data_IF_486776656753
#
_entry.id   IF_486776656753
#
_cell.length_a   1.000
_cell.length_b   1.000
_cell.length_c   1.000
_cell.angle_alpha   90.00
_cell.angle_beta   90.00
_cell.angle_gamma   90.00
#
_symmetry.space_group_name_H-M   'P 1'
#
loop_
_entity.id
_entity.type
_entity.pdbx_description
1 polymer ?
#
# COMPACT_ATOMS: atom_id res chain seq x y z
N UNK A 1 1.18 31.02 -1.06
CA UNK A 1 0.02 30.68 -0.81
C UNK A 1 -0.31 29.33 -0.52
N UNK A 2 -0.15 29.22 0.92
CA UNK A 2 -0.43 27.66 1.65
C UNK A 2 -1.51 26.38 1.06
N UNK A 3 -1.18 25.44 1.00
CA UNK A 3 -2.29 24.50 0.89
C UNK A 3 -3.15 24.25 1.99
N UNK A 4 -4.22 24.29 2.00
CA UNK A 4 -4.96 23.94 3.40
C UNK A 4 -5.29 22.72 2.55
N UNK A 5 -5.44 21.81 3.73
CA UNK A 5 -6.20 20.50 3.78
C UNK A 5 -8.12 20.26 3.55
N UNK A 6 -8.18 19.28 2.61
CA UNK A 6 -9.31 19.60 2.41
C UNK A 6 -10.19 17.77 3.40
N UNK A 7 -11.53 17.08 2.61
CA UNK A 7 -12.34 16.37 3.31
C UNK A 7 -11.38 15.09 3.09
N UNK A 8 -10.70 14.99 1.62
CA UNK A 8 -9.94 13.77 1.14
C UNK A 8 -8.33 13.70 1.82
N UNK A 9 -7.72 14.72 2.45
CA UNK A 9 -6.90 15.17 3.64
C UNK A 9 -7.03 14.58 4.43
N UNK A 10 -8.04 14.79 5.61
CA UNK A 10 -8.68 14.29 6.54
C UNK A 10 -8.77 12.97 6.23
N UNK A 11 -9.23 12.21 5.56
CA UNK A 11 -9.46 11.17 5.47
C UNK A 11 -8.33 10.50 5.79
N UNK A 12 -7.30 10.57 5.19
CA UNK A 12 -5.46 10.33 5.40
C UNK A 12 -5.59 9.97 7.19
N UNK A 13 -5.94 10.71 7.85
CA UNK A 13 -6.10 10.60 9.04
C UNK A 13 -6.01 9.01 9.68
N UNK A 14 -7.31 8.21 8.76
CA UNK A 14 -7.36 7.16 9.26
C UNK A 14 -6.17 6.30 9.59
N UNK A 15 -5.33 6.36 8.41
CA UNK A 15 -3.51 5.73 8.84
C UNK A 15 -3.17 6.29 9.90
N UNK A 16 -3.29 7.04 10.41
CA UNK A 16 -2.32 7.58 11.62
C UNK A 16 -2.51 6.69 12.93
N UNK A 17 -0.98 6.48 13.10
CA UNK A 17 -1.26 5.56 14.09
C UNK A 17 0.14 4.37 14.19
N UNK A 18 0.68 3.52 15.05
CA UNK A 18 1.01 2.38 15.08
C UNK A 18 0.59 0.69 14.81
N UNK A 19 0.68 0.20 14.11
CA UNK A 19 0.11 -0.80 13.51
C UNK A 19 0.93 -2.12 13.55
N UNK A 20 0.69 -3.41 13.53
CA UNK A 20 1.27 -4.79 13.60
C UNK A 20 0.23 -5.27 12.27
N UNK A 21 1.25 -5.56 11.51
CA UNK A 21 0.77 -6.62 10.00
C UNK A 21 1.51 -7.53 10.02
N UNK A 22 0.16 -8.80 9.30
CA UNK A 22 0.68 -9.92 8.67
C UNK A 22 0.23 -10.21 7.99
N UNK A 23 1.20 -10.50 6.72
CA UNK A 23 1.33 -10.57 5.54
C UNK A 23 1.34 -12.16 4.89
N UNK A 24 0.60 -12.04 3.64
CA UNK A 24 0.69 -13.35 3.19
C UNK A 24 1.03 -12.90 1.76
N UNK A 25 1.98 -13.95 1.34
CA UNK A 25 2.36 -13.56 -0.02
C UNK A 25 1.80 -15.04 -0.93
N UNK A 26 1.16 -14.96 -2.18
CA UNK A 26 1.69 -15.86 -3.30
C UNK A 26 1.95 -16.11 -4.42
N UNK A 27 3.65 -16.13 -4.35
CA UNK A 27 4.14 -16.01 -5.60
C UNK A 27 4.33 -17.39 -6.93
N UNK A 28 3.15 -17.69 -7.47
CA UNK A 28 2.80 -18.53 -8.27
C UNK A 28 1.69 -19.75 -7.83
N UNK A 29 1.27 -20.36 -8.91
CA UNK A 29 -0.38 -21.56 -8.62
C UNK A 29 0.65 -22.79 -7.85
N UNK A 30 1.87 -23.09 -7.80
CA UNK A 30 2.26 -24.10 -6.51
C UNK A 30 2.88 -23.54 -5.64
N UNK A 31 3.93 -22.53 -4.81
CA UNK A 31 4.42 -22.49 -3.93
C UNK A 31 3.46 -22.17 -2.78
N UNK A 32 3.64 -22.66 -1.43
CA UNK A 32 3.09 -22.80 0.02
C UNK A 32 3.05 -21.12 0.41
N UNK A 33 1.60 -20.55 0.49
CA UNK A 33 1.68 -19.29 1.09
C UNK A 33 2.70 -18.83 1.97
N UNK A 34 3.91 -18.19 1.86
CA UNK A 34 4.57 -17.45 3.05
C UNK A 34 4.22 -16.51 3.56
N UNK A 35 4.05 -16.61 5.14
CA UNK A 35 3.24 -15.98 6.38
C UNK A 35 5.00 -14.92 6.77
N UNK A 36 4.67 -13.57 6.84
CA UNK A 36 5.88 -12.60 7.90
C UNK A 36 4.96 -11.67 8.27
N UNK A 37 5.42 -11.56 9.13
CA UNK A 37 5.20 -10.68 10.96
C UNK A 37 5.96 -8.93 10.69
N UNK A 38 5.05 -7.65 10.62
CA UNK A 38 5.63 -7.13 11.16
C UNK A 38 5.09 -5.78 11.70
N UNK A 39 5.61 -4.72 11.40
CA UNK A 39 5.23 -3.46 11.82
C UNK A 39 4.92 -2.32 11.10
N UNK A 40 4.30 -1.35 11.15
CA UNK A 40 3.94 0.22 10.35
C UNK A 40 3.88 1.53 11.37
N UNK A 41 4.59 2.47 11.51
CA UNK A 41 3.84 3.73 11.59
C UNK A 41 3.77 4.70 11.03
N UNK A 42 2.75 5.07 10.85
CA UNK A 42 2.09 6.22 9.90
C UNK A 42 1.86 7.56 11.20
N UNK A 43 2.43 8.20 10.44
CA UNK A 43 2.51 9.88 11.08
C UNK A 43 1.94 10.76 9.92
N UNK A 44 1.59 11.51 10.21
CA UNK A 44 0.56 12.93 9.22
C UNK A 44 1.84 13.96 9.19
N UNK A 45 2.07 14.55 7.83
CA UNK A 45 3.07 15.35 7.43
C UNK A 45 2.27 17.15 7.10
N UNK A 46 2.01 17.66 7.90
CA UNK A 46 1.44 19.23 8.03
C UNK A 46 -0.39 18.92 7.25
N UNK A 47 -0.91 17.35 7.70
CA UNK A 47 -2.40 17.23 7.62
C UNK A 47 -2.80 17.22 5.84
N UNK A 48 -1.47 17.20 5.13
CA UNK A 48 -1.47 16.88 3.51
C UNK A 48 -1.40 15.86 3.27
N UNK A 49 -0.46 15.02 3.71
CA UNK A 49 0.22 13.66 3.56
C UNK A 49 0.24 12.89 4.69
N UNK A 50 0.22 11.27 4.78
CA UNK A 50 0.79 10.68 5.54
C UNK A 50 1.64 9.97 4.75
N UNK A 51 2.65 9.20 5.72
CA UNK A 51 4.10 8.87 5.83
C UNK A 51 3.94 7.82 6.63
N UNK A 52 4.00 5.91 5.51
CA UNK A 52 3.81 4.82 6.50
C UNK A 52 5.43 4.42 6.35
N UNK A 53 6.07 4.66 7.71
CA UNK A 53 7.07 3.60 7.50
C UNK A 53 7.23 1.84 8.32
N UNK A 54 7.21 1.37 7.97
CA UNK A 54 7.19 -0.31 7.87
C UNK A 54 8.14 -1.02 7.91
N UNK A 55 8.42 -1.85 8.97
CA UNK A 55 9.43 -3.26 9.19
C UNK A 55 8.60 -4.34 9.12
N UNK A 56 9.53 -4.86 8.55
CA UNK A 56 8.92 -6.59 7.96
C UNK A 56 10.21 -7.65 8.27
N UNK A 57 10.04 -9.20 9.08
CA UNK A 57 10.70 -10.39 8.26
C UNK A 57 10.68 -10.36 6.97
N UNK A 58 11.96 -10.77 6.65
CA UNK A 58 12.02 -11.01 5.26
C UNK A 58 12.37 -12.60 4.96
N UNK A 59 12.40 -13.70 3.91
CA UNK A 59 12.37 -15.01 3.85
C UNK A 59 14.47 -15.36 4.07
N UNK A 60 15.01 -14.31 4.07
CA UNK A 60 16.18 -14.57 4.12
C UNK A 60 16.65 -14.38 5.90
N UNK A 61 15.55 -13.86 6.61
CA UNK A 61 16.07 -13.43 7.92
C UNK A 61 16.60 -11.83 8.31
N UNK A 62 16.67 -11.29 7.19
CA UNK A 62 16.71 -9.87 7.21
C UNK A 62 15.18 -9.18 7.85
N UNK A 63 15.98 -7.90 7.94
CA UNK A 63 14.87 -7.03 8.05
C UNK A 63 14.51 -6.29 6.93
N UNK A 64 13.23 -6.19 6.44
CA UNK A 64 12.90 -5.43 5.16
C UNK A 64 12.25 -4.47 5.56
N UNK A 65 12.79 -3.16 5.05
CA UNK A 65 11.97 -1.41 5.84
C UNK A 65 11.43 -1.23 4.65
N UNK A 66 9.92 -0.42 4.91
CA UNK A 66 9.11 0.53 3.67
C UNK A 66 8.93 1.50 3.84
N UNK A 67 8.70 2.58 2.90
CA UNK A 67 8.20 3.73 2.89
C UNK A 67 7.23 3.88 1.83
N UNK A 68 5.84 4.08 2.32
CA UNK A 68 4.58 4.89 1.55
C UNK A 68 4.66 6.03 2.00
N UNK A 69 4.29 7.24 1.22
CA UNK A 69 3.96 8.17 1.08
C UNK A 69 2.28 8.55 0.11
N UNK A 70 1.87 8.87 0.99
CA UNK A 70 0.46 9.30 0.91
C UNK A 70 -0.32 10.72 0.70
N UNK A 71 -1.11 10.96 -0.31
CA UNK A 71 -1.73 12.03 0.00
C UNK A 71 -2.67 12.63 -1.14
N UNK A 72 -3.35 13.62 -1.82
CA UNK A 72 -4.62 14.21 -2.11
C UNK A 72 -4.10 14.96 -3.36
N UNK A 73 -4.50 14.71 -4.41
CA UNK A 73 -4.23 16.31 -5.28
C UNK A 73 -5.88 16.42 -6.06
N UNK A 74 -5.94 18.01 -5.22
CA UNK A 74 -7.10 18.32 -5.86
C UNK A 74 -7.38 18.32 -7.14
N UNK A 75 -6.28 19.10 -7.89
CA UNK A 75 -6.44 19.11 -9.19
C UNK A 75 -6.65 18.39 -10.60
N UNK A 76 -6.30 16.36 -10.45
CA UNK A 76 -6.99 15.75 -10.33
C UNK A 76 -7.98 14.78 -9.91
N UNK A 77 -8.38 14.80 -8.99
CA UNK A 77 -8.91 14.30 -7.93
C UNK A 77 -8.63 13.07 -7.44
N UNK A 78 -6.99 12.78 -7.36
CA UNK A 78 -6.97 11.69 -7.35
C UNK A 78 -6.09 11.68 -5.72
N UNK A 79 -6.08 10.27 -5.32
CA UNK A 79 -5.07 10.55 -4.25
C UNK A 79 -3.80 9.93 -5.28
N UNK A 80 -2.55 10.52 -4.31
CA UNK A 80 -1.37 10.50 -5.23
C UNK A 80 0.05 10.18 -4.11
N UNK A 81 0.86 8.97 -4.25
CA UNK A 81 1.84 8.59 -3.51
C UNK A 81 3.01 7.74 -4.28
N UNK A 82 3.46 7.44 -3.51
CA UNK A 82 4.85 6.38 -3.64
C UNK A 82 5.26 5.33 -2.69
N UNK A 83 6.14 4.24 -3.18
CA UNK A 83 6.31 2.93 -2.17
C UNK A 83 7.64 2.92 -2.66
N UNK A 84 8.22 2.92 -1.62
CA UNK A 84 9.81 2.07 -1.38
C UNK A 84 10.30 1.36 -0.73
N UNK A 85 11.27 0.07 -0.72
CA UNK A 85 11.80 -0.77 0.26
C UNK A 85 13.12 -1.17 -0.04
N UNK A 86 13.59 -1.14 1.15
CA UNK A 86 15.33 -1.57 1.21
C UNK A 86 15.89 -2.92 0.42
N UNK A 87 14.98 -3.60 -0.15
CA UNK A 87 15.01 -4.79 -1.30
C UNK A 87 15.21 -4.70 -2.53
N UNK A 88 14.15 -3.30 -2.72
CA UNK A 88 14.31 -3.01 -4.14
C UNK A 88 14.90 -1.21 -4.97
N UNK A 89 15.20 -0.97 -5.88
CA UNK A 89 15.77 0.21 -6.52
C UNK A 89 14.45 1.03 -7.35
N UNK A 90 13.26 -0.05 -7.36
CA UNK A 90 12.10 0.52 -8.28
C UNK A 90 11.69 1.67 -7.42
N UNK A 91 11.03 2.40 -7.50
CA UNK A 91 10.21 3.81 -7.07
C UNK A 91 8.57 3.80 -7.94
N UNK A 92 7.83 2.79 -6.74
CA UNK A 92 6.13 2.90 -6.86
C UNK A 92 5.79 4.06 -7.21
N UNK A 93 4.68 4.51 -8.13
CA UNK A 93 4.39 6.10 -8.31
C UNK A 93 2.47 5.74 -8.50
N UNK A 94 1.78 5.92 -6.93
CA UNK A 94 0.70 6.13 -7.14
C UNK A 94 -0.68 6.43 -7.76
N UNK A 95 -1.52 6.04 -8.44
CA UNK A 95 -2.69 7.21 -8.68
C UNK A 95 -3.83 6.53 -8.37
N UNK A 96 -4.61 6.76 -7.51
CA UNK A 96 -5.44 6.42 -6.63
C UNK A 96 -7.05 7.13 -6.65
N UNK A 97 -7.93 6.22 -6.31
CA UNK A 97 -9.11 6.69 -6.26
C UNK A 97 -10.08 5.73 -4.60
N UNK A 98 -10.71 6.94 -4.52
CA UNK A 98 -11.70 6.31 -3.05
C UNK A 98 -12.90 6.15 -3.57
N UNK A 99 -13.50 4.89 -3.33
CA UNK A 99 -14.77 4.26 -3.45
C UNK A 99 -15.80 4.98 -2.56
N UNK A 100 -17.33 4.95 -3.26
CA UNK A 100 -18.63 5.87 -2.97
C UNK A 100 -18.99 5.44 -1.17
N UNK A 101 -18.10 4.52 -1.11
CA UNK A 101 -18.85 3.80 0.55
C UNK A 101 -17.00 4.56 1.75
N UNK A 102 -16.23 5.35 0.89
CA UNK A 102 -14.87 5.74 1.84
C UNK A 102 -14.06 4.62 2.42
N UNK A 103 -14.37 3.43 1.75
CA UNK A 103 -13.87 2.59 2.87
C UNK A 103 -12.53 1.37 2.07
N UNK A 104 -12.56 1.68 0.66
CA UNK A 104 -11.75 1.17 0.18
C UNK A 104 -11.02 2.65 -1.09
N UNK A 105 -9.74 2.32 -0.60
CA UNK A 105 -8.49 3.20 -1.55
C UNK A 105 -7.97 2.17 -2.63
N UNK A 106 -8.42 2.00 -4.07
CA UNK A 106 -7.28 1.30 -5.01
C UNK A 106 -6.62 2.25 -5.56
N UNK A 107 -4.85 2.03 -5.52
CA UNK A 107 -3.59 2.44 -5.87
C UNK A 107 -3.15 1.73 -7.17
N UNK A 108 -3.51 2.79 -8.41
CA UNK A 108 -2.84 2.08 -9.67
C UNK A 108 -1.77 2.14 -9.39
N UNK A 109 -0.57 1.49 -9.92
CA UNK A 109 0.90 1.99 -10.00
C UNK A 109 1.17 1.03 -11.32
N UNK A 110 2.64 0.78 -11.80
CA UNK A 110 3.32 0.50 -12.75
C UNK A 110 4.90 -0.20 -12.38
N UNK A 111 4.95 -1.76 -12.60
CA UNK A 111 6.63 -2.13 -12.19
C UNK A 111 6.92 -3.17 -13.13
N UNK A 112 7.63 -3.94 -12.81
CA UNK A 112 8.23 -5.04 -13.97
C UNK A 112 7.33 -6.08 -13.39
N UNK A 113 7.03 -7.04 -14.00
CA UNK A 113 6.47 -8.40 -14.03
C UNK A 113 7.39 -9.21 -13.33
N UNK A 114 6.68 -10.09 -12.78
CA UNK A 114 7.73 -11.11 -11.82
C UNK A 114 9.12 -11.86 -13.01
N UNK A 115 8.86 -11.69 -13.90
CA UNK A 115 9.55 -12.17 -15.30
C UNK A 115 10.60 -11.51 -15.62
N UNK A 116 10.69 -10.31 -14.56
CA UNK A 116 11.28 -8.82 -15.26
C UNK A 116 11.63 -8.75 -16.48
N UNK A 117 10.62 -8.85 -17.40
CA UNK A 117 11.03 -8.60 -19.12
C UNK A 117 10.06 -7.96 -19.45
N UNK A 118 8.96 -7.22 -18.94
CA UNK A 118 7.90 -6.25 -18.67
C UNK A 118 7.27 -5.22 -18.12
N UNK A 119 7.10 -4.01 -18.20
CA UNK A 119 6.40 -3.21 -17.63
C UNK A 119 4.71 -3.95 -17.39
N UNK A 120 4.55 -4.41 -16.20
CA UNK A 120 3.03 -4.72 -16.11
C UNK A 120 2.10 -3.93 -14.92
N UNK A 121 0.86 -3.57 -15.41
CA UNK A 121 -0.04 -2.75 -13.98
C UNK A 121 -0.21 -3.51 -12.97
N UNK A 122 0.26 -2.72 -11.76
CA UNK A 122 -0.27 -3.34 -10.54
C UNK A 122 -1.35 -2.61 -9.88
N UNK A 123 -1.72 -2.88 -8.66
CA UNK A 123 -2.93 -2.26 -7.87
C UNK A 123 -2.71 -2.83 -6.27
N UNK A 124 -1.86 -1.57 -5.17
CA UNK A 124 -2.68 -2.05 -3.90
C UNK A 124 -4.01 -1.49 -3.92
N UNK A 125 -4.97 -2.17 -2.97
CA UNK A 125 -6.31 -1.76 -2.30
C UNK A 125 -6.06 -2.15 -0.78
N UNK A 126 -6.41 -1.01 -0.76
CA UNK A 126 -6.75 -0.44 0.99
C UNK A 126 -8.07 -0.77 1.26
N UNK A 127 -8.66 -1.52 2.23
CA UNK A 127 -9.79 -1.23 2.64
C UNK A 127 -9.82 -0.98 4.33
N UNK A 128 -10.16 0.05 5.03
CA UNK A 128 -10.65 -0.08 6.08
C UNK A 128 -11.79 -0.82 6.30
N UNK A 129 -11.36 -1.89 7.37
CA UNK A 129 -12.72 -2.81 7.74
C UNK A 129 -13.67 -2.37 9.10
N UNK A 130 -12.71 -1.31 9.80
CA UNK A 130 -13.05 -0.61 11.20
C UNK A 130 -11.50 0.45 11.48
N UNK A 131 -11.78 0.83 12.09
CA UNK A 131 -10.96 2.18 12.76
C UNK A 131 -9.49 1.56 13.06
N UNK A 132 -9.11 0.13 13.56
CA UNK A 132 -8.53 -0.28 13.91
C UNK A 132 -8.18 -1.12 13.08
N UNK A 133 -8.70 -1.64 12.19
CA UNK A 133 -8.55 -2.65 11.05
C UNK A 133 -8.14 -2.29 9.50
N UNK A 134 -7.16 -2.37 8.71
CA UNK A 134 -7.06 -2.10 8.13
C UNK A 134 -6.77 -3.60 6.81
N UNK A 135 -7.08 -4.10 5.76
CA UNK A 135 -6.56 -5.01 5.20
C UNK A 135 -6.06 -4.49 3.56
N UNK A 136 -4.66 -4.45 3.13
CA UNK A 136 -3.99 -4.39 1.68
C UNK A 136 -3.79 -5.66 1.06
N UNK A 137 -4.72 -5.36 0.13
CA UNK A 137 -4.26 -6.43 -1.49
C UNK A 137 -3.42 -6.03 -2.32
N UNK A 138 -2.82 -6.59 -2.77
CA UNK A 138 -2.03 -6.77 -4.31
C UNK A 138 -2.06 -7.11 -5.22
N UNK A 139 -2.42 -6.69 -6.33
CA UNK A 139 -2.43 -7.88 -7.77
C UNK A 139 -2.10 -7.12 -8.91
N UNK A 140 -1.43 -8.07 -9.97
CA UNK A 140 -0.95 -7.67 -11.14
C UNK A 140 -1.85 -8.04 -12.06
N UNK A 141 -1.81 -7.38 -13.01
CA UNK A 141 -3.25 -7.48 -14.38
C UNK A 141 -2.03 -8.53 -15.01
N UNK A 142 -2.20 -9.65 -15.59
CA UNK A 142 -1.38 -10.73 -16.05
C UNK A 142 -2.08 -10.13 -17.58
N UNK A 143 -0.83 -11.10 -18.38
CA UNK A 143 -1.01 -11.16 -20.29
C UNK A 143 -2.39 -10.98 -20.31
N UNK A 144 -3.12 -12.22 -20.07
CA UNK A 144 -4.98 -12.35 -20.44
C UNK A 144 -5.28 -11.38 -20.39
N UNK A 145 -5.11 -10.29 -19.60
CA UNK A 145 -6.08 -9.09 -18.56
C UNK A 145 -6.66 -9.34 -17.45
N UNK A 146 -6.14 -10.32 -16.84
CA UNK A 146 -6.95 -10.88 -16.00
C UNK A 146 -6.35 -9.99 -14.46
N UNK A 147 -6.89 -9.61 -13.45
CA UNK A 147 -6.22 -9.36 -12.11
C UNK A 147 -5.94 -10.48 -11.25
N UNK A 148 -4.66 -10.31 -10.78
CA UNK A 148 -4.35 -11.88 -9.91
C UNK A 148 -3.90 -11.10 -8.67
N UNK A 149 -4.33 -11.78 -7.44
CA UNK A 149 -3.93 -11.24 -6.18
C UNK A 149 -2.93 -12.11 -5.98
N UNK A 150 -1.62 -11.49 -5.31
CA UNK A 150 -0.24 -12.24 -5.10
C UNK A 150 0.06 -12.16 -3.58
N UNK A 151 -0.58 -10.98 -3.10
CA UNK A 151 -0.43 -10.48 -1.33
C UNK A 151 -1.52 -9.95 -0.97
N UNK A 152 -2.01 -10.25 0.24
CA UNK A 152 -3.03 -10.04 1.36
C UNK A 152 -2.25 -9.43 2.61
N UNK A 153 -2.19 -8.35 3.14
CA UNK A 153 -1.55 -8.06 4.49
C UNK A 153 -2.64 -7.44 5.60
N UNK A 154 -3.02 -8.39 6.99
CA UNK A 154 -3.92 -7.45 7.52
C UNK A 154 -3.30 -6.65 8.72
N UNK A 155 -4.17 -5.56 9.03
CA UNK A 155 -3.13 -4.81 9.86
C UNK A 155 -4.08 -4.24 10.85
N UNK A 156 -3.44 -4.62 12.11
CA UNK A 156 -4.49 -4.36 13.26
C UNK A 156 -4.18 -2.72 13.86
N UNK A 157 -4.41 -1.76 14.69
CA UNK A 157 -3.78 -0.76 15.76
C UNK A 157 -3.12 -1.28 16.67
N UNK A 158 -2.45 -0.74 17.18
CA UNK A 158 -1.05 -1.12 18.53
C UNK A 158 -1.75 -0.34 19.30
N UNK A 159 -2.20 -0.85 20.29
CA UNK A 159 -2.98 0.55 21.84
C UNK A 159 -1.96 0.33 23.06
#
# INVERSE_FOLDING_TARGET
MDAEPQKEHHWLDKFVGEWISEVECIMGSEQLPSKTQGTEIVRSLGGLWVVAEGESEMPDGNLGKTIMTLGYDPKINRYVGTFIGSMMTHLWIYNGALDESEKILTLDTEGLNFSQSAIAKYQDIIEFVSDDQRIMRSQILSEDGNWQQFMTAHYRRKH
#
